data_IF_342754103469
#
_entry.id   IF_342754103469
#
_cell.length_a   1.000
_cell.length_b   1.000
_cell.length_c   1.000
_cell.angle_alpha   90.00
_cell.angle_beta   90.00
_cell.angle_gamma   90.00
#
_symmetry.space_group_name_H-M   'P 1'
#
loop_
_entity.id
_entity.type
_entity.pdbx_description
1 polymer ?
#
# COMPACT_ATOMS: atom_id res chain seq x y z
N UNK A 1 -30.38 -10.76 -22.77
CA UNK A 1 -30.89 -11.79 -22.47
C UNK A 1 -29.72 -13.05 -21.93
N UNK A 2 -30.51 -13.66 -20.80
CA UNK A 2 -29.56 -14.48 -20.31
C UNK A 2 -28.07 -15.54 -21.11
N UNK A 3 -28.50 -16.00 -22.08
CA UNK A 3 -27.45 -16.36 -23.43
C UNK A 3 -26.63 -15.02 -23.81
N UNK A 4 -26.83 -14.12 -23.71
CA UNK A 4 -26.27 -12.48 -24.46
C UNK A 4 -25.15 -12.31 -23.08
N UNK A 5 -25.65 -12.51 -21.43
CA UNK A 5 -24.79 -12.52 -20.38
C UNK A 5 -23.98 -13.39 -20.37
N UNK A 6 -24.18 -14.85 -20.82
CA UNK A 6 -23.32 -15.99 -20.68
C UNK A 6 -22.33 -15.66 -22.23
N UNK A 7 -22.39 -14.91 -22.97
CA UNK A 7 -21.61 -15.11 -24.16
C UNK A 7 -20.73 -13.54 -23.52
N UNK A 8 -20.79 -12.46 -23.05
CA UNK A 8 -20.43 -11.52 -22.30
C UNK A 8 -19.03 -12.14 -21.15
N UNK A 9 -19.67 -12.91 -20.44
CA UNK A 9 -18.90 -13.34 -19.27
C UNK A 9 -17.72 -13.98 -20.16
N UNK A 10 -18.05 -15.16 -20.66
CA UNK A 10 -17.16 -15.96 -21.28
C UNK A 10 -15.84 -15.12 -22.41
N UNK A 11 -16.32 -13.85 -22.91
CA UNK A 11 -15.52 -12.45 -23.40
C UNK A 11 -14.63 -12.27 -22.33
N UNK A 12 -15.17 -11.79 -21.27
CA UNK A 12 -14.39 -10.82 -20.43
C UNK A 12 -13.46 -12.05 -19.72
N UNK A 13 -13.67 -13.57 -19.47
CA UNK A 13 -13.40 -14.38 -18.88
C UNK A 13 -12.25 -14.58 -19.41
N UNK A 14 -12.00 -14.96 -21.26
CA UNK A 14 -11.28 -15.11 -21.89
C UNK A 14 -9.79 -13.77 -21.70
N UNK A 15 -10.62 -12.46 -22.08
CA UNK A 15 -9.69 -11.22 -22.05
C UNK A 15 -8.83 -10.92 -20.58
N UNK A 16 -9.32 -11.69 -19.51
CA UNK A 16 -8.85 -11.20 -18.50
C UNK A 16 -7.93 -12.47 -17.98
N UNK A 17 -8.49 -13.57 -18.58
CA UNK A 17 -7.25 -14.42 -18.28
C UNK A 17 -5.79 -14.53 -19.55
N UNK A 18 -6.09 -13.52 -20.45
CA UNK A 18 -4.83 -13.13 -21.94
C UNK A 18 -3.71 -12.66 -20.79
N UNK A 19 -4.65 -11.07 -20.29
CA UNK A 19 -4.16 -10.21 -19.98
C UNK A 19 -3.26 -10.47 -18.17
N UNK A 20 -3.69 -11.44 -17.60
CA UNK A 20 -2.95 -12.01 -16.57
C UNK A 20 -2.31 -12.98 -16.19
N UNK A 21 -2.53 -14.14 -17.73
CA UNK A 21 -1.59 -15.27 -17.89
C UNK A 21 -0.27 -15.34 -17.21
N UNK A 22 0.16 -13.93 -17.14
CA UNK A 22 1.83 -13.81 -16.53
C UNK A 22 1.92 -13.90 -14.97
N UNK A 23 0.94 -13.42 -14.07
CA UNK A 23 0.54 -13.39 -12.87
C UNK A 23 -0.31 -13.88 -12.09
N UNK A 24 -1.45 -14.45 -12.65
CA UNK A 24 -2.41 -15.37 -12.33
C UNK A 24 -3.00 -16.14 -12.98
N UNK A 25 -2.91 -17.46 -12.96
CA UNK A 25 -3.37 -18.52 -13.89
C UNK A 25 -5.01 -19.13 -13.09
N UNK A 26 -5.74 -19.54 -14.56
CA UNK A 26 -7.44 -20.01 -14.37
C UNK A 26 -7.79 -19.02 -13.47
N UNK A 27 -8.32 -17.98 -14.03
CA UNK A 27 -8.86 -16.71 -13.15
C UNK A 27 -10.64 -17.28 -13.98
N UNK A 28 -11.51 -17.64 -12.87
CA UNK A 28 -12.79 -18.19 -13.86
C UNK A 28 -14.28 -16.98 -13.27
N UNK A 29 -14.65 -16.24 -14.09
CA UNK A 29 -16.29 -16.18 -13.88
C UNK A 29 -17.09 -16.74 -13.87
N UNK A 30 -18.40 -16.62 -13.00
CA UNK A 30 -18.92 -17.04 -12.28
C UNK A 30 -20.46 -16.46 -12.82
N UNK A 31 -21.60 -16.67 -13.25
CA UNK A 31 -22.90 -15.60 -13.15
C UNK A 31 -23.79 -16.79 -12.61
N UNK A 32 -24.45 -16.42 -11.90
CA UNK A 32 -25.60 -17.51 -11.01
C UNK A 32 -26.82 -16.07 -10.31
N UNK A 33 -28.05 -17.46 -11.10
CA UNK A 33 -29.39 -16.61 -10.59
C UNK A 33 -29.29 -16.46 -9.09
N UNK A 34 -29.75 -15.17 -8.41
CA UNK A 34 -29.96 -14.82 -7.27
C UNK A 34 -31.67 -14.10 -6.81
N UNK A 35 -32.13 -14.33 -6.14
CA UNK A 35 -33.65 -13.95 -5.70
C UNK A 35 -33.26 -11.97 -6.30
N UNK A 36 -34.60 -11.65 -7.20
CA UNK A 36 -34.76 -10.61 -7.29
C UNK A 36 -35.03 -9.61 -6.05
N UNK A 37 -33.58 -8.39 -6.16
CA UNK A 37 -33.65 -7.43 -4.57
C UNK A 37 -35.15 -6.82 -4.83
N UNK A 38 -35.43 -6.58 -3.55
CA UNK A 38 -36.36 -5.23 -3.19
C UNK A 38 -36.40 -4.09 -3.94
N UNK A 39 -35.19 -3.89 -3.95
CA UNK A 39 -35.53 -2.20 -4.48
C UNK A 39 -34.17 -2.31 -5.10
N UNK A 40 -33.87 -1.22 -6.27
CA UNK A 40 -32.61 -1.36 -6.71
C UNK A 40 -32.47 0.04 -6.52
N UNK A 41 -31.11 0.04 -6.75
CA UNK A 41 -30.33 2.27 -7.06
C UNK A 41 -31.05 2.97 -7.96
N UNK A 42 -31.43 3.81 -7.86
CA UNK A 42 -31.71 5.18 -8.89
C UNK A 42 -30.76 4.99 -9.94
N UNK A 43 -31.04 5.10 -11.38
CA UNK A 43 -30.21 4.84 -11.97
C UNK A 43 -29.34 6.13 -12.01
N UNK A 44 -29.42 7.73 -11.83
CA UNK A 44 -28.85 8.82 -11.98
C UNK A 44 -27.40 8.49 -10.72
N UNK A 45 -28.22 7.66 -9.85
CA UNK A 45 -27.65 7.84 -8.30
C UNK A 45 -25.78 6.51 -8.76
N UNK A 46 -26.62 5.53 -9.52
CA UNK A 46 -25.98 4.72 -9.72
C UNK A 46 -24.68 5.11 -10.80
N UNK A 47 -25.43 5.72 -12.01
CA UNK A 47 -24.19 6.12 -12.54
C UNK A 47 -23.58 7.47 -12.30
N UNK A 48 -23.67 8.61 -11.07
CA UNK A 48 -22.53 8.81 -10.27
C UNK A 48 -22.04 8.21 -9.84
N UNK A 49 -21.78 7.00 -9.06
CA UNK A 49 -21.24 6.00 -8.24
C UNK A 49 -20.18 5.51 -8.84
N UNK A 50 -20.38 4.68 -10.55
CA UNK A 50 -19.97 4.41 -11.43
C UNK A 50 -18.94 5.26 -11.98
N UNK A 51 -19.64 6.43 -12.54
CA UNK A 51 -18.78 7.96 -12.80
C UNK A 51 -16.85 7.98 -11.54
N UNK A 52 -17.56 8.00 -10.45
CA UNK A 52 -16.90 8.34 -9.52
C UNK A 52 -16.24 7.74 -8.81
N UNK A 53 -15.90 5.93 -9.03
CA UNK A 53 -14.99 4.91 -9.04
C UNK A 53 -14.45 4.82 -9.91
N UNK A 54 -14.69 5.06 -11.29
CA UNK A 54 -14.00 5.08 -12.74
C UNK A 54 -12.94 6.37 -12.51
N UNK A 55 -13.45 7.26 -12.16
CA UNK A 55 -12.60 8.52 -12.25
C UNK A 55 -11.32 9.02 -11.03
N UNK A 56 -11.60 8.07 -9.67
CA UNK A 56 -11.01 8.34 -8.47
C UNK A 56 -9.54 7.99 -8.74
N UNK A 57 -8.19 8.38 -8.44
CA UNK A 57 -6.87 7.93 -8.04
C UNK A 57 -6.79 6.61 -7.51
N UNK A 58 -6.16 5.82 -8.21
CA UNK A 58 -6.03 4.19 -7.82
C UNK A 58 -4.77 3.87 -7.98
N UNK A 59 -4.51 3.11 -7.13
CA UNK A 59 -2.50 2.53 -7.67
C UNK A 59 -2.24 3.77 -7.39
N UNK A 60 -0.81 3.83 -7.99
CA UNK A 60 0.11 4.23 -8.33
C UNK A 60 -0.12 5.77 -8.71
N UNK A 61 0.28 6.80 -7.70
CA UNK A 61 0.72 8.03 -8.72
C UNK A 61 2.14 8.61 -8.68
N UNK A 62 2.94 8.72 -7.89
CA UNK A 62 4.57 8.69 -8.24
C UNK A 62 5.03 8.04 -7.70
N UNK A 63 6.41 7.86 -8.40
CA UNK A 63 7.72 7.45 -7.92
C UNK A 63 8.41 8.18 -6.89
N UNK A 64 9.63 7.34 -6.42
CA UNK A 64 10.71 8.33 -5.72
C UNK A 64 12.06 8.64 -6.94
N UNK A 65 11.79 10.02 -6.96
CA UNK A 65 12.77 10.29 -8.06
C UNK A 65 14.27 9.77 -7.81
N UNK A 66 14.89 9.65 -6.21
CA UNK A 66 15.95 9.33 -6.57
C UNK A 66 16.32 7.50 -6.20
N UNK A 67 15.42 6.92 -6.00
CA UNK A 67 15.24 5.29 -5.82
C UNK A 67 14.76 4.92 -6.44
N UNK A 68 15.38 3.91 -7.61
CA UNK A 68 14.23 3.51 -8.90
C UNK A 68 13.64 2.17 -8.09
N UNK A 69 12.76 1.95 -9.23
CA UNK A 69 11.24 1.46 -8.56
C UNK A 69 10.41 1.03 -7.18
N UNK A 70 11.04 2.67 -6.66
CA UNK A 70 10.27 2.65 -5.44
C UNK A 70 8.77 3.97 -5.99
N UNK A 71 8.00 3.07 -5.10
CA UNK A 71 6.80 4.00 -5.02
C UNK A 71 6.94 5.24 -3.79
N UNK A 72 6.21 5.87 -4.43
CA UNK A 72 6.16 7.47 -3.38
C UNK A 72 5.02 7.33 -2.73
N UNK A 73 3.97 7.52 -3.98
CA UNK A 73 2.38 7.88 -3.21
C UNK A 73 1.53 7.00 -4.38
N UNK A 74 0.86 6.64 -3.70
CA UNK A 74 -0.39 5.89 -4.09
C UNK A 74 -1.75 5.42 -3.58
N UNK A 75 -2.21 5.29 -3.93
CA UNK A 75 -3.69 5.02 -3.33
C UNK A 75 -4.58 3.54 -3.38
N UNK A 76 -5.46 3.04 -2.53
CA UNK A 76 -5.74 1.73 -2.94
C UNK A 76 -7.86 1.89 -2.85
N UNK A 77 -8.32 1.57 -3.72
CA UNK A 77 -9.65 1.69 -3.52
C UNK A 77 -10.23 0.53 -2.73
N UNK A 78 -9.89 0.05 -1.84
CA UNK A 78 -10.30 -0.55 -0.84
C UNK A 78 -11.30 -1.84 -0.98
N UNK A 79 -12.06 -0.59 -0.46
CA UNK A 79 -13.49 -1.24 -0.05
C UNK A 79 -14.73 -0.70 -0.58
N UNK A 80 -15.82 -0.89 -1.26
CA UNK A 80 -17.23 -0.11 -1.96
C UNK A 80 -18.55 -1.55 -1.06
N UNK A 81 -18.86 -0.64 -0.51
CA UNK A 81 -20.14 -1.33 0.23
C UNK A 81 -21.60 -0.39 0.06
N UNK A 82 -22.61 -1.23 -0.68
CA UNK A 82 -24.07 -0.38 -1.17
C UNK A 82 -25.02 -1.31 -0.60
N UNK A 83 -25.51 -0.67 0.12
CA UNK A 83 -26.69 -1.04 1.30
C UNK A 83 -27.76 -0.62 2.00
N UNK A 84 -29.19 -0.65 2.38
CA UNK A 84 -29.35 -0.06 3.22
C UNK A 84 -29.86 1.17 3.00
N UNK A 85 -29.71 1.89 1.54
CA UNK A 85 -29.81 3.39 1.27
C UNK A 85 -28.92 4.21 1.93
N UNK A 86 -27.30 3.74 1.24
CA UNK A 86 -26.04 3.89 1.61
C UNK A 86 -25.43 3.77 0.93
N UNK A 87 -23.68 4.24 0.53
CA UNK A 87 -22.67 3.77 0.05
C UNK A 87 -21.52 4.53 1.07
N UNK A 88 -20.75 2.94 1.14
CA UNK A 88 -19.64 3.21 1.62
C UNK A 88 -18.34 3.18 1.02
N UNK A 89 -17.29 3.94 0.91
CA UNK A 89 -16.23 3.81 -0.35
C UNK A 89 -15.15 4.20 1.00
N UNK A 90 -13.81 3.28 1.17
CA UNK A 90 -13.04 3.01 1.89
C UNK A 90 -12.16 3.09 0.92
N UNK A 91 -10.60 4.11 0.94
CA UNK A 91 -9.88 4.32 0.35
C UNK A 91 -8.15 4.39 1.51
N UNK A 92 -7.14 3.47 0.89
CA UNK A 92 -6.17 3.52 1.48
C UNK A 92 -5.16 4.79 0.63
N UNK A 93 -4.25 5.69 0.89
CA UNK A 93 -3.56 6.66 0.77
C UNK A 93 -2.20 6.39 1.56
N UNK A 94 -1.10 6.38 0.65
CA UNK A 94 0.03 6.71 0.82
C UNK A 94 1.06 7.55 0.40
N UNK A 95 1.94 7.88 1.02
CA UNK A 95 3.01 8.74 0.77
C UNK A 95 4.06 8.92 1.73
N UNK A 96 5.31 8.77 1.06
CA UNK A 96 6.34 9.04 2.12
C UNK A 96 6.76 10.65 1.94
N UNK A 97 6.12 11.33 1.31
CA UNK A 97 5.86 12.86 1.19
C UNK A 97 4.89 13.21 1.71
N UNK A 98 4.94 13.89 2.58
CA UNK A 98 3.57 14.91 3.34
C UNK A 98 2.80 15.71 2.30
N UNK A 99 3.80 16.76 1.45
CA UNK A 99 2.60 17.46 0.40
C UNK A 99 2.42 16.74 -0.66
N UNK A 100 2.46 15.42 -1.32
CA UNK A 100 1.60 14.59 -1.91
C UNK A 100 1.00 13.94 -1.59
N UNK A 101 0.79 13.35 0.11
CA UNK A 101 -0.39 12.80 0.81
C UNK A 101 -1.37 13.72 0.81
N UNK A 102 -1.25 14.71 0.93
CA UNK A 102 -2.17 15.96 1.53
C UNK A 102 -2.86 17.05 -0.18
N UNK A 103 -1.89 16.29 -0.85
CA UNK A 103 -2.50 16.16 -2.89
C UNK A 103 -3.27 15.62 -2.55
N UNK A 104 -3.01 14.05 -2.34
CA UNK A 104 -3.80 13.07 -3.14
C UNK A 104 -5.49 12.73 -2.17
N UNK A 105 -5.29 13.41 -1.20
CA UNK A 105 -6.02 13.52 -0.08
C UNK A 105 -7.46 15.05 -0.39
N UNK A 106 -6.72 15.75 -1.33
CA UNK A 106 -7.67 17.01 -1.67
C UNK A 106 -8.34 16.35 -2.72
N UNK A 107 -6.73 15.98 -3.70
CA UNK A 107 -7.87 15.13 -5.07
C UNK A 107 -9.04 14.02 -4.90
N UNK A 108 -8.60 13.14 -3.89
CA UNK A 108 -9.55 12.12 -3.77
C UNK A 108 -10.91 12.72 -3.03
N UNK A 109 -10.76 14.26 -2.00
CA UNK A 109 -11.82 14.75 -1.07
C UNK A 109 -12.36 15.03 -2.92
N UNK A 110 -11.99 16.25 -3.62
CA UNK A 110 -12.96 16.89 -4.57
C UNK A 110 -13.34 15.52 -6.01
N UNK A 111 -12.97 14.85 -5.94
CA UNK A 111 -13.45 13.53 -6.66
C UNK A 111 -14.75 13.21 -6.35
N UNK A 112 -14.82 13.13 -4.76
CA UNK A 112 -16.10 12.31 -4.37
C UNK A 112 -17.18 13.39 -4.07
N UNK A 113 -16.28 14.39 -4.00
CA UNK A 113 -17.61 15.31 -3.29
C UNK A 113 -18.51 15.81 -4.50
N UNK A 114 -17.58 16.05 -5.82
CA UNK A 114 -18.22 16.23 -7.02
C UNK A 114 -19.63 15.24 -7.63
N UNK A 115 -19.46 14.08 -7.01
CA UNK A 115 -20.40 13.11 -6.85
C UNK A 115 -21.35 12.89 -6.01
N UNK A 116 -21.22 14.01 -5.12
CA UNK A 116 -22.56 14.80 -3.59
C UNK A 116 -21.83 13.63 -2.79
N UNK A 117 -20.73 13.12 -2.27
CA UNK A 117 -20.27 12.07 -1.44
C UNK A 117 -20.12 13.05 -0.44
N UNK A 118 -20.20 12.63 0.67
CA UNK A 118 -19.27 12.92 2.23
C UNK A 118 -18.18 12.67 2.27
N UNK A 119 -16.90 13.30 2.38
CA UNK A 119 -15.55 12.56 2.38
C UNK A 119 -15.12 12.99 3.67
N UNK A 120 -14.47 11.74 4.89
CA UNK A 120 -13.99 12.05 5.87
C UNK A 120 -12.28 11.42 5.62
N UNK A 121 -11.59 11.77 6.29
CA UNK A 121 -10.07 12.39 6.50
C UNK A 121 -9.49 11.43 7.79
N UNK A 122 -8.99 10.66 8.13
CA UNK A 122 -8.85 10.10 8.97
C UNK A 122 -7.53 8.76 9.37
N UNK A 123 -6.60 8.95 10.44
CA UNK A 123 -5.36 8.14 10.67
C UNK A 123 -4.55 8.23 10.02
N UNK A 124 -4.13 9.76 9.32
CA UNK A 124 -2.69 10.11 8.99
C UNK A 124 -1.88 10.70 9.76
N UNK A 125 -0.60 9.83 9.32
CA UNK A 125 0.67 10.38 10.07
C UNK A 125 1.50 10.64 8.79
N UNK A 126 2.74 11.35 9.38
CA UNK A 126 3.95 11.56 8.60
C UNK A 126 4.66 10.60 7.95
N UNK A 127 5.00 10.89 6.53
CA UNK A 127 6.02 9.65 5.77
C UNK A 127 6.77 10.00 6.06
N UNK A 128 7.91 8.75 6.19
CA UNK A 128 9.16 8.71 6.19
C UNK A 128 10.41 9.13 4.61
N UNK A 129 10.47 10.13 4.66
CA UNK A 129 11.39 9.75 3.07
C UNK A 129 12.84 9.15 3.58
N UNK A 130 13.49 8.24 2.46
CA UNK A 130 14.36 7.77 2.60
C UNK A 130 15.73 8.50 2.74
N UNK A 131 16.76 8.47 3.40
CA UNK A 131 17.96 9.25 3.15
C UNK A 131 19.01 8.39 2.72
N UNK A 132 19.94 8.23 1.56
CA UNK A 132 20.50 7.19 1.26
C UNK A 132 21.76 7.93 1.46
N UNK A 133 22.36 9.11 2.20
CA UNK A 133 23.39 9.58 2.86
C UNK A 133 23.49 9.79 4.26
N UNK A 134 22.26 9.04 5.16
CA UNK A 134 22.29 8.81 6.33
C UNK A 134 23.61 8.17 6.95
N UNK A 135 24.07 8.74 7.61
CA UNK A 135 25.10 8.46 8.95
C UNK A 135 25.04 7.17 9.39
N UNK A 136 23.79 7.10 10.02
CA UNK A 136 23.62 5.55 10.52
C UNK A 136 23.62 4.74 10.25
N UNK A 137 23.08 4.48 8.55
CA UNK A 137 22.96 3.95 7.74
C UNK A 137 24.71 3.37 7.20
N UNK A 138 25.12 4.29 6.52
CA UNK A 138 26.75 3.74 6.66
C UNK A 138 27.16 2.92 7.48
N UNK A 139 27.15 3.44 8.25
CA UNK A 139 28.05 3.03 10.30
C UNK A 139 27.55 1.66 9.91
N UNK A 140 26.02 1.07 9.73
CA UNK A 140 25.74 -0.35 10.35
C UNK A 140 25.93 -1.17 8.73
N UNK A 141 25.94 -0.18 7.93
CA UNK A 141 26.62 -1.10 6.85
C UNK A 141 27.57 -1.54 6.56
N UNK A 142 28.72 -1.00 7.30
CA UNK A 142 30.10 -1.48 7.29
C UNK A 142 30.18 -2.39 8.58
N UNK A 143 29.28 -2.09 10.16
CA UNK A 143 29.43 -3.41 10.95
C UNK A 143 28.58 -4.29 10.67
N UNK A 144 27.50 -4.38 9.95
CA UNK A 144 26.82 -5.41 8.75
C UNK A 144 27.85 -6.56 8.17
N UNK A 145 28.80 -6.07 7.18
CA UNK A 145 29.69 -6.45 6.15
C UNK A 145 31.13 -6.76 7.06
N UNK A 146 31.49 -6.66 8.25
CA UNK A 146 32.36 -6.70 9.22
C UNK A 146 32.10 -7.77 9.44
N UNK A 147 30.92 -7.60 10.49
CA UNK A 147 30.44 -9.33 11.07
C UNK A 147 29.50 -10.62 10.25
N UNK A 148 29.71 -10.31 9.31
CA UNK A 148 29.04 -10.97 8.28
C UNK A 148 29.81 -11.17 6.83
N UNK A 149 30.21 -10.92 6.91
CA UNK A 149 31.57 -10.73 5.25
C UNK A 149 30.76 -10.61 4.29
N UNK A 150 29.30 -9.72 4.30
CA UNK A 150 28.24 -9.37 3.31
C UNK A 150 27.90 -8.19 3.16
N UNK A 151 27.66 -7.39 2.17
CA UNK A 151 26.76 -6.15 2.27
C UNK A 151 25.13 -6.56 2.90
N UNK A 152 24.31 -5.74 3.26
CA UNK A 152 23.15 -5.61 3.67
C UNK A 152 22.49 -5.64 2.59
N UNK A 153 21.61 -6.09 1.93
CA UNK A 153 20.28 -5.10 1.17
C UNK A 153 19.49 -4.00 1.68
N UNK A 154 20.03 -2.89 1.35
CA UNK A 154 19.57 -1.57 1.81
C UNK A 154 18.00 -1.60 0.55
N UNK A 155 17.08 -1.41 1.23
CA UNK A 155 15.62 -0.79 0.80
C UNK A 155 14.74 -0.37 1.01
N UNK A 156 14.22 0.40 0.30
CA UNK A 156 13.20 1.21 0.65
C UNK A 156 11.65 0.53 0.64
N UNK A 157 10.41 0.75 1.35
CA UNK A 157 9.65 -0.34 1.09
C UNK A 157 8.05 1.16 0.93
N UNK A 158 7.27 0.77 0.25
CA UNK A 158 5.81 2.09 0.59
C UNK A 158 5.01 1.48 1.41
N UNK A 159 5.51 1.44 2.67
CA UNK A 159 4.36 1.11 4.15
C UNK A 159 4.76 2.62 4.97
N UNK A 160 3.48 2.59 6.14
CA UNK A 160 4.00 3.44 7.42
C UNK A 160 5.07 2.34 8.28
N UNK A 161 5.59 3.29 8.38
CA UNK A 161 6.92 2.72 9.79
C UNK A 161 6.92 3.91 10.74
N UNK A 162 6.83 3.37 12.23
CA UNK A 162 6.63 4.35 13.37
C UNK A 162 8.08 5.36 12.82
N UNK A 163 9.18 5.17 11.77
CA UNK A 163 10.22 6.02 11.66
C UNK A 163 9.78 7.16 11.26
N UNK A 164 8.50 7.00 10.18
CA UNK A 164 7.57 8.53 10.14
C UNK A 164 7.23 9.25 11.30
N UNK A 165 6.63 8.67 12.18
CA UNK A 165 5.78 9.16 13.42
C UNK A 165 6.98 9.81 14.39
N UNK A 166 8.34 8.84 14.69
CA UNK A 166 9.08 9.18 15.36
C UNK A 166 9.73 10.70 14.69
N UNK A 167 10.37 10.76 13.45
CA UNK A 167 10.62 11.75 12.82
C UNK A 167 9.60 12.73 13.01
N UNK A 168 8.55 13.26 12.88
CA UNK A 168 7.50 13.92 13.04
C UNK A 168 7.92 14.74 14.41
N UNK A 169 7.87 13.97 15.65
CA UNK A 169 7.59 14.37 16.67
C UNK A 169 9.65 14.83 17.10
N UNK A 170 10.51 14.25 16.63
CA UNK A 170 11.74 14.45 16.73
C UNK A 170 12.54 14.74 15.58
N UNK A 171 12.36 16.64 14.75
CA UNK A 171 13.21 16.62 13.81
C UNK A 171 14.57 16.60 13.44
N UNK A 172 15.16 16.17 12.86
CA UNK A 172 16.48 15.99 12.78
C UNK A 172 17.33 14.66 12.81
N UNK A 173 16.31 13.55 13.64
CA UNK A 173 17.01 12.50 14.05
C UNK A 173 17.01 11.63 12.99
N UNK A 174 18.40 11.00 12.85
CA UNK A 174 18.60 10.03 11.60
C UNK A 174 18.56 8.62 12.34
N UNK A 175 17.40 7.54 10.96
CA UNK A 175 16.87 6.77 11.39
C UNK A 175 16.92 5.99 10.30
N UNK A 176 17.46 4.31 10.81
CA UNK A 176 16.97 3.24 10.51
C UNK A 176 16.06 2.13 10.55
N UNK A 177 15.70 1.28 9.83
CA UNK A 177 14.32 0.14 10.33
C UNK A 177 14.97 -1.03 9.73
N UNK A 178 15.49 -1.81 10.62
CA UNK A 178 15.81 -3.38 10.49
C UNK A 178 15.11 -4.28 11.45
N UNK A 179 15.34 -5.88 10.65
CA UNK A 179 14.67 -6.80 11.94
C UNK A 179 15.17 -7.65 11.67
N UNK A 180 14.36 -9.40 11.97
CA UNK A 180 14.46 -10.38 11.25
C UNK A 180 13.57 -10.65 10.15
N UNK A 181 13.83 -11.77 9.51
CA UNK A 181 13.14 -11.97 8.04
C UNK A 181 11.97 -12.21 8.71
N UNK A 182 10.50 -12.07 7.69
CA UNK A 182 9.41 -12.32 8.01
C UNK A 182 8.49 -12.56 6.75
N UNK A 183 7.63 -13.26 7.12
CA UNK A 183 7.32 -14.38 5.62
C UNK A 183 5.65 -13.70 5.92
N UNK A 184 4.97 -13.54 4.67
CA UNK A 184 3.28 -13.32 4.58
C UNK A 184 3.08 -12.25 6.02
N UNK A 185 3.68 -11.42 6.12
CA UNK A 185 3.53 -10.27 6.87
C UNK A 185 1.60 -9.71 6.90
N UNK A 186 0.95 -9.57 7.69
CA UNK A 186 -0.14 -8.81 7.50
C UNK A 186 -1.60 -10.24 7.35
N UNK A 187 -0.93 -11.62 7.19
CA UNK A 187 -1.58 -12.56 6.83
C UNK A 187 -1.87 -13.66 7.90
N UNK A 188 -3.04 -14.69 8.01
CA UNK A 188 -2.92 -15.84 8.79
C UNK A 188 -1.79 -16.29 8.69
N UNK A 189 -1.19 -16.59 7.87
CA UNK A 189 -0.09 -17.09 7.31
C UNK A 189 1.61 -16.46 7.79
N UNK A 190 1.50 -15.17 8.34
CA UNK A 190 2.44 -14.57 8.60
C UNK A 190 3.43 -15.42 9.75
N UNK A 191 4.57 -15.58 9.90
CA UNK A 191 5.74 -15.86 10.81
C UNK A 191 7.14 -15.81 10.69
N UNK A 192 8.16 -15.74 11.41
CA UNK A 192 9.21 -14.89 11.31
C UNK A 192 10.25 -16.34 11.07
N UNK A 193 11.37 -16.54 10.34
CA UNK A 193 12.19 -17.01 10.42
C UNK A 193 13.11 -17.16 11.20
N UNK A 194 13.25 -18.11 12.41
CA UNK A 194 14.22 -18.30 13.49
C UNK A 194 15.72 -18.34 13.48
N UNK A 195 16.32 -18.59 12.59
CA UNK A 195 17.83 -18.14 12.60
C UNK A 195 17.84 -16.82 12.39
N UNK A 196 17.08 -15.71 11.77
CA UNK A 196 17.23 -14.97 11.59
C UNK A 196 16.92 -14.18 12.70
N UNK A 197 16.21 -14.45 13.21
CA UNK A 197 15.98 -13.25 14.85
C UNK A 197 17.22 -13.71 16.12
N UNK A 198 18.50 -14.81 15.37
CA UNK A 198 19.43 -14.87 16.07
C UNK A 198 20.77 -13.64 15.64
N UNK A 199 20.42 -14.02 14.16
CA UNK A 199 21.25 -13.04 13.30
C UNK A 199 21.52 -11.45 13.94
N UNK A 200 19.46 -11.00 14.19
CA UNK A 200 19.31 -9.66 14.13
C UNK A 200 19.51 -9.20 15.46
N UNK A 201 19.60 -9.97 16.42
CA UNK A 201 20.27 -9.65 17.89
C UNK A 201 21.75 -9.59 17.89
N UNK A 202 22.48 -10.27 17.14
CA UNK A 202 23.87 -10.06 17.02
C UNK A 202 24.14 -8.84 16.64
N UNK A 203 23.53 -8.82 15.13
CA UNK A 203 23.74 -7.14 15.18
C UNK A 203 23.56 -6.31 15.64
N UNK A 204 22.28 -6.07 16.25
CA UNK A 204 21.63 -5.35 17.24
C UNK A 204 22.65 -4.54 18.35
N UNK A 205 23.55 -5.85 18.71
CA UNK A 205 24.04 -5.61 19.94
C UNK A 205 25.70 -4.87 19.74
N UNK A 206 26.05 -5.88 18.34
CA UNK A 206 27.32 -5.41 17.94
C UNK A 206 27.37 -3.55 17.41
N UNK A 207 25.85 -3.21 16.79
CA UNK A 207 25.53 -1.81 16.50
C UNK A 207 25.56 -0.89 18.09
N UNK A 208 25.21 -1.43 19.30
CA UNK A 208 24.99 -0.72 20.21
C UNK A 208 26.22 -0.27 21.18
N UNK A 209 27.31 -1.68 21.12
CA UNK A 209 28.82 -1.75 21.00
C UNK A 209 29.49 -0.45 20.40
N UNK A 210 29.29 -0.59 19.01
CA UNK A 210 30.10 0.41 18.47
C UNK A 210 29.66 2.13 18.77
N UNK A 211 28.39 2.19 19.22
CA UNK A 211 28.08 3.57 19.42
C UNK A 211 28.96 4.23 20.42
N UNK A 212 28.96 5.39 19.99
CA UNK A 212 30.50 6.49 20.02
C UNK A 212 29.76 6.67 21.82
N UNK A 213 30.55 7.14 22.68
CA UNK A 213 30.12 7.50 23.78
C UNK A 213 30.57 9.25 24.12
N UNK A 214 29.33 9.90 24.55
CA UNK A 214 29.27 11.45 24.00
C UNK A 214 29.92 12.35 25.20
#
# INVERSE_FOLDING_TARGET
SAASDVYKRQEYEAQINEEYTPIEEDITLKLENVELPAAIVPEEIQDNMISVLMACQNGVMRMIPTVPDTVETSSNLAIVTIGGGKADVRILARSSCDTMKEFLADSLTACFSMAGMKVELSGGYSGWQPNVDSPILHAMTLSYKRQFGVEPAVKVIHAGLECGIIGANCPGLDMISFGPTLRSPHSPDERAYIPSVTKFYDFLVATLEQTPEK
#
